data_IF_514440862455
#
_entry.id   IF_514440862455
#
_cell.length_a   1.000
_cell.length_b   1.000
_cell.length_c   1.000
_cell.angle_alpha   90.00
_cell.angle_beta   90.00
_cell.angle_gamma   90.00
#
_symmetry.space_group_name_H-M   'P 1'
#
loop_
_entity.id
_entity.type
_entity.pdbx_description
1 polymer ?
#
# COMPACT_ATOMS: atom_id res chain seq x y z
N UNK A 1 28.86 8.81 11.31
CA UNK A 1 26.96 9.24 10.70
C UNK A 1 26.66 10.52 10.98
N UNK A 2 26.41 11.67 10.35
CA UNK A 2 25.91 13.00 10.26
C UNK A 2 24.09 12.25 10.65
N UNK A 3 23.36 11.36 10.47
CA UNK A 3 22.22 11.68 10.63
C UNK A 3 21.90 9.52 11.27
N UNK A 4 22.15 9.52 12.60
CA UNK A 4 21.83 8.26 12.95
C UNK A 4 20.31 7.80 13.07
N UNK A 5 19.64 8.67 12.96
CA UNK A 5 18.52 8.60 13.31
C UNK A 5 17.90 8.50 11.80
N UNK A 6 18.18 9.16 10.89
CA UNK A 6 17.06 8.92 9.42
C UNK A 6 18.23 7.11 9.45
N UNK A 7 19.19 7.06 9.35
CA UNK A 7 19.63 5.50 9.36
C UNK A 7 19.06 4.27 9.91
N UNK A 8 18.62 4.54 10.93
CA UNK A 8 17.98 3.54 11.41
C UNK A 8 16.48 3.89 11.17
N UNK A 9 15.87 5.01 10.58
CA UNK A 9 14.29 5.17 10.29
C UNK A 9 14.00 4.55 8.58
N UNK A 10 15.37 5.19 7.92
CA UNK A 10 15.07 4.67 6.63
C UNK A 10 15.23 2.97 6.75
N UNK A 11 15.73 2.35 7.16
CA UNK A 11 16.55 0.88 7.36
C UNK A 11 15.17 0.00 8.00
N UNK A 12 14.20 0.61 8.99
CA UNK A 12 12.73 0.04 9.25
C UNK A 12 11.98 0.48 7.97
N UNK A 13 11.41 1.55 7.67
CA UNK A 13 10.64 1.81 6.28
C UNK A 13 10.89 0.62 5.29
N UNK A 14 12.08 0.37 4.95
CA UNK A 14 12.68 -0.62 3.83
C UNK A 14 12.14 -1.87 4.45
N UNK A 15 12.34 -2.48 5.87
CA UNK A 15 12.07 -3.59 6.21
C UNK A 15 10.68 -3.75 6.07
N UNK A 16 9.69 -2.84 6.38
CA UNK A 16 8.50 -2.61 6.43
C UNK A 16 7.63 -2.98 5.18
N UNK A 17 8.63 -2.27 4.42
CA UNK A 17 7.96 -2.44 2.78
C UNK A 17 8.28 -3.56 2.07
N UNK A 18 9.48 -4.94 2.64
CA UNK A 18 9.42 -5.54 2.23
C UNK A 18 8.63 -6.90 3.02
N UNK A 19 8.07 -6.47 4.13
CA UNK A 19 6.90 -7.26 4.98
C UNK A 19 6.08 -7.13 4.19
N UNK A 20 5.09 -5.75 4.02
CA UNK A 20 3.94 -5.42 3.27
C UNK A 20 4.12 -5.95 1.96
N UNK A 21 5.32 -6.14 1.18
CA UNK A 21 5.19 -7.02 -0.26
C UNK A 21 4.56 -8.62 -0.18
N UNK A 22 5.71 -9.09 1.24
CA UNK A 22 5.19 -10.34 0.96
C UNK A 22 3.38 -10.91 1.68
N UNK A 23 3.24 -9.56 2.65
CA UNK A 23 1.92 -9.81 3.02
C UNK A 23 1.16 -8.97 1.68
N UNK A 24 0.84 -8.31 0.78
CA UNK A 24 0.16 -8.34 -0.45
C UNK A 24 0.34 -9.45 -1.27
N UNK A 25 0.96 -10.25 -1.37
CA UNK A 25 1.29 -12.04 -1.77
C UNK A 25 0.73 -12.68 -1.21
N UNK A 26 0.19 -13.01 0.09
CA UNK A 26 -0.76 -13.35 1.24
C UNK A 26 -1.86 -13.19 0.96
N UNK A 27 -2.40 -11.93 0.85
CA UNK A 27 -3.44 -10.99 0.63
C UNK A 27 -4.12 -11.71 -0.96
N UNK A 28 -3.31 -11.50 -1.58
CA UNK A 28 -3.65 -12.19 -3.14
C UNK A 28 -3.62 -13.75 -3.58
N UNK A 29 -3.16 -14.59 -2.77
CA UNK A 29 -2.87 -15.90 -2.93
C UNK A 29 -4.46 -16.09 -2.03
N UNK A 30 -5.05 -15.31 -0.57
CA UNK A 30 -6.37 -15.76 -0.18
C UNK A 30 -6.94 -14.72 -0.70
N UNK A 31 -7.35 -14.10 -1.11
CA UNK A 31 -8.00 -13.73 -1.91
C UNK A 31 -8.26 -14.42 -3.13
N UNK A 32 -7.62 -14.87 -3.91
CA UNK A 32 -7.80 -16.13 -5.18
C UNK A 32 -8.77 -17.04 -5.15
N UNK A 33 -7.99 -17.67 -3.79
CA UNK A 33 -8.96 -19.32 -2.95
C UNK A 33 -10.21 -18.34 -2.68
N UNK A 34 -10.59 -17.69 -1.62
CA UNK A 34 -11.38 -16.77 -1.30
C UNK A 34 -12.41 -16.74 -2.48
N UNK A 35 -12.20 -16.46 -3.92
CA UNK A 35 -12.92 -16.00 -4.82
C UNK A 35 -13.22 -17.27 -5.77
N UNK A 36 -12.27 -18.19 -5.64
CA UNK A 36 -12.58 -19.92 -5.90
C UNK A 36 -13.38 -20.28 -5.25
N UNK A 37 -13.22 -20.19 -3.96
CA UNK A 37 -14.44 -21.10 -2.92
C UNK A 37 -15.80 -20.41 -3.07
N UNK A 38 -15.97 -19.22 -3.46
CA UNK A 38 -17.11 -18.55 -3.42
C UNK A 38 -18.09 -18.97 -5.46
N UNK A 39 -17.24 -19.46 -6.04
CA UNK A 39 -17.34 -19.50 -7.13
C UNK A 39 -17.89 -21.10 -7.26
N UNK A 40 -17.17 -22.11 -6.59
CA UNK A 40 -17.62 -23.49 -6.01
C UNK A 40 -18.95 -23.39 -5.49
N UNK A 41 -19.09 -22.51 -4.37
CA UNK A 41 -19.94 -22.78 -3.84
C UNK A 41 -21.94 -22.24 -4.55
N UNK A 42 -21.32 -21.50 -5.89
CA UNK A 42 -22.52 -20.95 -6.79
C UNK A 42 -22.91 -21.90 -7.54
N UNK A 43 -21.80 -22.87 -8.24
CA UNK A 43 -21.71 -23.54 -9.15
C UNK A 43 -22.10 -25.15 -8.49
N UNK A 44 -22.29 -25.42 -7.19
CA UNK A 44 -22.69 -26.63 -6.52
C UNK A 44 -23.67 -26.24 -5.67
N UNK A 45 -24.27 -25.96 -5.92
CA UNK A 45 -25.85 -25.01 -5.53
C UNK A 45 -26.53 -26.25 -5.49
N UNK A 46 -27.01 -27.32 -3.96
CA UNK A 46 -27.77 -28.14 -4.32
C UNK A 46 -27.14 -29.49 -3.60
N UNK A 47 -25.88 -29.60 -3.72
CA UNK A 47 -24.76 -30.57 -3.48
C UNK A 47 -24.07 -30.49 -2.40
N UNK A 48 -24.39 -31.40 -0.93
CA UNK A 48 -24.00 -31.06 0.22
C UNK A 48 -21.73 -31.57 0.04
N UNK A 49 -21.37 -32.16 -1.02
CA UNK A 49 -19.93 -32.15 -1.44
C UNK A 49 -19.82 -30.99 -1.80
N UNK A 50 -19.86 -30.24 -2.53
CA UNK A 50 -19.71 -28.79 -3.25
C UNK A 50 -19.90 -27.75 -2.10
N UNK A 51 -21.18 -27.56 -1.13
CA UNK A 51 -21.11 -27.02 -0.06
C UNK A 51 -19.55 -27.05 0.86
N UNK A 52 -19.20 -28.27 0.96
CA UNK A 52 -17.89 -28.61 1.84
C UNK A 52 -16.61 -28.37 1.39
N UNK A 53 -16.87 -28.73 -0.03
CA UNK A 53 -15.38 -28.09 -0.59
C UNK A 53 -15.27 -26.34 -0.95
N UNK A 54 -16.38 -25.64 -0.68
CA UNK A 54 -16.89 -24.15 -0.58
C UNK A 54 -15.76 -23.71 0.95
N UNK A 55 -16.23 -24.38 1.57
CA UNK A 55 -16.13 -24.05 2.87
C UNK A 55 -14.72 -24.34 3.70
N UNK A 56 -14.50 -25.37 3.10
CA UNK A 56 -12.69 -25.55 3.17
C UNK A 56 -11.83 -24.97 2.67
N UNK A 57 -12.30 -24.48 1.00
CA UNK A 57 -11.28 -23.74 0.58
C UNK A 57 -11.48 -22.36 1.10
N UNK A 58 -12.59 -21.52 1.69
CA UNK A 58 -12.99 -20.31 2.66
C UNK A 58 -12.27 -20.35 3.46
N UNK A 59 -11.81 -21.39 4.59
CA UNK A 59 -10.98 -21.81 5.50
C UNK A 59 -9.60 -21.14 5.34
N UNK A 60 -9.25 -22.13 4.18
CA UNK A 60 -7.58 -21.81 3.87
C UNK A 60 -7.16 -20.38 3.38
N UNK A 61 -8.45 -19.72 3.03
CA UNK A 61 -8.12 -18.41 2.60
C UNK A 61 -8.65 -17.55 3.80
N UNK A 62 -8.85 -18.20 4.87
CA UNK A 62 -8.73 -17.52 5.84
C UNK A 62 -7.88 -17.09 7.08
N UNK A 63 -6.75 -18.57 6.58
CA UNK A 63 -5.45 -18.61 7.22
C UNK A 63 -4.47 -18.24 6.56
N UNK A 64 -4.83 -17.22 5.11
CA UNK A 64 -4.00 -16.46 4.31
C UNK A 64 -4.04 -14.96 5.02
N UNK A 65 -5.61 -14.65 5.08
CA UNK A 65 -6.18 -13.47 5.40
C UNK A 65 -5.37 -12.95 6.83
N UNK A 66 -5.13 -13.90 7.82
CA UNK A 66 -4.85 -13.96 9.45
C UNK A 66 -3.13 -13.70 9.37
N UNK A 67 -2.85 -14.53 8.30
CA UNK A 67 -1.05 -14.10 8.20
C UNK A 67 -0.77 -12.75 7.41
N UNK A 68 -1.73 -11.89 6.83
CA UNK A 68 -1.71 -11.14 6.15
C UNK A 68 -1.54 -10.00 7.40
N UNK A 69 -2.71 -9.94 7.98
CA UNK A 69 -3.47 -9.07 8.90
C UNK A 69 -1.90 -8.95 9.67
N UNK A 70 -1.40 -10.31 10.14
CA UNK A 70 -0.08 -9.97 11.12
C UNK A 70 1.01 -9.06 10.82
N UNK A 71 1.27 -9.75 8.89
CA UNK A 71 2.53 -9.04 8.57
C UNK A 71 2.36 -7.98 8.61
N UNK A 72 0.75 -6.91 7.98
CA UNK A 72 0.94 -5.65 7.72
C UNK A 72 0.79 -5.08 9.18
N UNK A 73 0.22 -5.34 10.24
CA UNK A 73 0.34 -5.23 11.23
C UNK A 73 1.94 -4.80 11.66
N UNK A 74 3.00 -5.75 11.64
CA UNK A 74 4.30 -5.54 11.81
C UNK A 74 5.04 -5.17 11.29
N UNK A 75 4.42 -5.02 9.93
CA UNK A 75 5.16 -4.14 8.72
C UNK A 75 4.59 -2.33 9.38
N UNK A 76 3.30 -2.10 9.46
CA UNK A 76 2.90 -0.71 9.81
C UNK A 76 3.22 -0.45 11.13
N UNK A 77 3.61 -1.12 11.78
CA UNK A 77 4.79 -0.86 13.54
C UNK A 77 5.79 -0.58 13.50
N UNK A 78 6.40 -1.21 11.98
CA UNK A 78 7.79 -0.83 11.64
C UNK A 78 8.30 0.38 10.53
N UNK A 79 7.18 0.49 9.88
CA UNK A 79 7.06 2.03 9.17
C UNK A 79 7.11 3.04 10.24
N UNK A 80 5.83 2.71 11.14
CA UNK A 80 5.39 4.10 12.04
C UNK A 80 6.75 4.44 13.01
N UNK A 81 7.12 3.46 13.62
CA UNK A 81 8.71 3.71 14.17
C UNK A 81 9.62 3.86 13.13
N UNK A 82 9.47 3.58 12.15
CA UNK A 82 11.07 4.05 11.07
C UNK A 82 10.60 5.75 10.84
N UNK A 83 9.70 6.04 10.52
CA UNK A 83 9.01 7.65 10.47
C UNK A 83 9.70 8.28 11.11
N UNK A 84 9.03 7.86 12.39
CA UNK A 84 9.34 8.57 14.19
C UNK A 84 10.80 8.86 14.69
N UNK A 85 11.55 7.57 13.78
CA UNK A 85 13.10 7.68 14.10
C UNK A 85 13.54 9.20 13.19
N UNK A 86 13.53 9.05 12.11
CA UNK A 86 13.97 9.67 10.82
C UNK A 86 13.36 11.47 10.71
N UNK A 87 12.17 11.43 11.41
CA UNK A 87 11.71 12.93 11.67
C UNK A 87 12.24 13.67 12.93
N UNK A 88 13.10 13.17 13.53
CA UNK A 88 14.32 13.99 14.60
C UNK A 88 15.61 14.68 13.67
N UNK A 89 16.06 13.98 12.11
CA UNK A 89 16.82 14.49 11.77
C UNK A 89 16.88 15.71 10.33
N UNK A 90 14.78 15.30 9.54
CA UNK A 90 14.66 16.25 8.42
C UNK A 90 13.04 16.17 8.84
N UNK A 91 12.43 17.37 8.48
CA UNK A 91 11.36 18.03 8.77
C UNK A 91 10.09 17.02 8.15
N UNK A 92 10.46 16.92 6.28
CA UNK A 92 10.01 16.14 5.82
C UNK A 92 8.98 14.72 6.38
N UNK A 93 10.20 13.95 7.08
CA UNK A 93 9.16 13.37 8.27
C UNK A 93 8.30 13.13 8.92
N UNK A 94 8.57 14.39 9.76
CA UNK A 94 7.04 15.06 10.26
C UNK A 94 5.83 14.97 9.58
N UNK A 95 5.97 15.80 8.47
CA UNK A 95 4.82 15.95 7.74
C UNK A 95 4.45 14.31 6.73
N UNK A 96 5.13 13.37 6.82
CA UNK A 96 5.12 11.97 6.21
C UNK A 96 4.60 11.35 7.57
N UNK A 97 4.66 11.29 8.80
CA UNK A 97 4.17 11.49 9.88
C UNK A 97 2.50 11.74 10.38
N UNK A 98 2.60 13.17 10.01
CA UNK A 98 1.05 13.59 9.89
C UNK A 98 -0.34 13.00 8.99
N UNK A 99 0.77 12.66 7.63
CA UNK A 99 -0.66 12.09 6.80
C UNK A 99 -0.37 10.52 6.87
N UNK A 100 0.31 10.16 8.08
CA UNK A 100 0.53 8.43 8.35
C UNK A 100 -1.25 8.75 9.23
N UNK A 101 -0.88 9.43 9.92
CA UNK A 101 -2.13 9.80 11.06
C UNK A 101 -3.26 10.08 10.47
N UNK A 102 -3.59 10.59 9.56
CA UNK A 102 -4.59 10.99 9.34
C UNK A 102 -4.91 9.78 8.02
N UNK A 103 -4.18 9.26 6.99
CA UNK A 103 -4.52 8.18 6.55
C UNK A 103 -5.20 6.94 6.99
N UNK A 104 -5.06 6.96 8.47
CA UNK A 104 -5.75 6.14 9.15
C UNK A 104 -6.55 6.30 9.99
N UNK A 105 -7.15 7.39 10.81
CA UNK A 105 -7.90 7.85 11.13
C UNK A 105 -9.29 8.20 10.47
N UNK A 106 -8.96 8.86 9.20
CA UNK A 106 -10.11 8.94 7.83
C UNK A 106 -11.21 7.92 7.78
N UNK A 107 -10.03 6.82 7.41
CA UNK A 107 -10.87 5.60 7.17
C UNK A 107 -11.62 4.70 8.12
N UNK A 108 -11.09 4.40 9.34
CA UNK A 108 -11.55 4.24 10.43
C UNK A 108 -12.97 4.94 10.99
N UNK A 109 -12.75 6.10 11.45
CA UNK A 109 -13.92 6.89 11.04
C UNK A 109 -15.00 6.58 10.03
N UNK A 110 -14.42 6.10 9.11
CA UNK A 110 -15.84 5.90 7.60
C UNK A 110 -15.79 4.47 7.63
N UNK A 111 -15.45 3.91 8.44
CA UNK A 111 -15.64 2.41 8.95
C UNK A 111 -16.69 2.69 9.30
N UNK A 112 -17.32 2.92 10.52
CA UNK A 112 -18.49 3.51 10.85
C UNK A 112 -19.81 3.67 10.54
N UNK A 113 -19.11 4.13 9.06
CA UNK A 113 -20.24 4.66 8.50
C UNK A 113 -20.69 3.97 7.17
N UNK A 114 -20.50 2.88 7.47
CA UNK A 114 -20.59 1.83 5.68
C UNK A 114 -21.70 1.08 5.99
N UNK A 115 -22.82 0.66 6.63
CA UNK A 115 -23.82 0.32 6.82
C UNK A 115 -24.81 1.38 6.48
N UNK A 116 -24.82 2.69 6.79
CA UNK A 116 -25.60 4.20 7.09
C UNK A 116 -25.88 5.51 6.02
N UNK A 117 -24.37 5.40 5.34
CA UNK A 117 -24.41 6.32 4.42
C UNK A 117 -22.61 5.60 3.59
N UNK A 118 -23.06 4.73 2.81
CA UNK A 118 -21.86 4.03 1.75
C UNK A 118 -21.33 5.04 1.34
N UNK A 119 -21.44 6.32 0.67
CA UNK A 119 -20.91 7.09 -0.24
C UNK A 119 -19.95 7.86 0.86
N UNK A 120 -20.38 8.49 2.15
CA UNK A 120 -19.43 8.63 2.65
C UNK A 120 -18.02 8.14 2.86
N UNK A 121 -18.90 6.36 3.41
CA UNK A 121 -17.57 5.40 3.44
C UNK A 121 -16.70 5.61 2.40
N UNK A 122 -17.07 5.84 1.42
CA UNK A 122 -15.87 5.51 -0.14
C UNK A 122 -15.55 6.57 0.19
N UNK A 123 -16.08 7.89 0.62
CA UNK A 123 -15.19 8.49 0.45
C UNK A 123 -13.55 9.16 1.46
N UNK A 124 -14.25 8.63 2.79
CA UNK A 124 -12.87 8.29 3.66
C UNK A 124 -11.84 7.15 3.04
N UNK A 125 -12.51 6.19 2.70
CA UNK A 125 -11.47 5.20 1.99
C UNK A 125 -10.75 6.29 0.94
N UNK A 126 -11.22 6.64 0.24
CA UNK A 126 -10.46 7.52 -1.17
C UNK A 126 -9.44 8.72 -0.71
N UNK A 127 -9.85 9.17 0.57
CA UNK A 127 -8.76 10.12 1.24
C UNK A 127 -7.78 9.23 1.83
N UNK A 128 -8.25 8.12 2.24
CA UNK A 128 -7.21 7.57 3.08
C UNK A 128 -5.89 6.49 1.43
N UNK A 129 -6.66 6.15 0.74
CA UNK A 129 -5.59 5.98 0.05
C UNK A 129 -4.50 7.28 -0.68
N UNK A 130 -5.32 8.42 -0.85
CA UNK A 130 -4.66 9.73 -0.97
C UNK A 130 -3.14 9.95 -0.17
N UNK A 131 -4.26 10.06 1.25
CA UNK A 131 -3.21 10.19 2.16
C UNK A 131 -1.57 9.20 2.41
N UNK A 132 -1.90 7.79 1.99
CA UNK A 132 -0.77 7.04 2.02
C UNK A 132 0.17 7.24 0.64
N UNK A 133 -0.07 7.57 -0.37
CA UNK A 133 0.47 8.50 -1.19
C UNK A 133 1.06 9.84 -0.61
N UNK A 134 0.67 10.20 0.02
CA UNK A 134 1.36 11.41 0.80
C UNK A 134 2.68 11.28 0.94
N UNK A 135 2.39 10.18 1.78
CA UNK A 135 3.06 9.52 2.94
C UNK A 135 4.55 8.98 2.10
N UNK A 136 4.64 7.95 1.02
CA UNK A 136 5.04 7.72 -0.20
C UNK A 136 5.95 8.90 -0.11
N UNK A 137 5.16 9.92 -1.09
CA UNK A 137 5.70 11.00 -1.33
C UNK A 137 7.02 11.61 -0.51
N UNK A 138 6.38 12.53 0.80
CA UNK A 138 7.14 12.81 1.83
C UNK A 138 8.09 12.30 2.83
N UNK A 139 8.20 10.70 2.19
CA UNK A 139 9.63 9.60 2.50
C UNK A 139 10.53 10.13 1.63
N UNK A 140 10.05 9.90 0.30
CA UNK A 140 11.05 10.40 -0.98
C UNK A 140 11.62 11.48 -0.43
N UNK A 141 10.92 12.63 -0.42
CA UNK A 141 11.68 13.70 -0.61
C UNK A 141 12.18 13.75 0.89
N UNK A 142 11.80 13.41 1.69
CA UNK A 142 13.02 13.34 2.76
C UNK A 142 14.17 12.55 2.83
N UNK A 143 14.15 11.91 1.72
CA UNK A 143 15.73 10.91 1.10
C UNK A 143 16.64 12.06 0.47
N UNK A 144 15.33 12.52 -0.64
CA UNK A 144 15.84 13.40 -1.88
C UNK A 144 16.76 14.61 -0.51
N UNK A 145 16.47 15.41 0.08
CA UNK A 145 16.86 16.48 0.90
C UNK A 145 18.28 15.68 1.74
N UNK A 146 17.81 14.51 2.57
CA UNK A 146 19.40 13.42 3.41
C UNK A 146 20.20 13.55 2.20
N UNK A 147 20.18 13.29 1.22
CA UNK A 147 20.91 12.56 -0.35
C UNK A 147 21.28 14.17 -0.69
N UNK A 148 20.66 14.93 -0.99
CA UNK A 148 21.32 16.66 -1.02
C UNK A 148 22.43 17.08 -0.10
N UNK A 149 22.36 16.85 1.40
CA UNK A 149 22.91 17.27 2.55
C UNK A 149 24.13 16.75 2.71
N UNK A 150 24.28 15.25 2.17
CA UNK A 150 25.28 14.00 1.55
C UNK A 150 26.12 14.61 0.60
N UNK A 151 25.77 15.25 -0.15
CA UNK A 151 26.44 15.90 -1.25
C UNK A 151 26.62 14.46 -2.33
N UNK A 152 25.53 13.72 -2.15
CA UNK A 152 25.29 12.52 -2.86
C UNK A 152 24.05 12.88 -4.30
N UNK A 153 24.64 13.81 -5.14
CA UNK A 153 23.83 13.80 -6.32
C UNK A 153 23.19 12.73 -7.18
N UNK A 154 23.67 11.78 -7.24
CA UNK A 154 23.30 10.42 -7.67
C UNK A 154 22.23 9.93 -6.83
N UNK A 155 21.83 9.75 -5.86
CA UNK A 155 20.71 9.82 -5.23
C UNK A 155 19.49 10.46 -5.08
N UNK A 156 19.99 11.67 -5.18
CA UNK A 156 19.06 12.70 -5.54
C UNK A 156 18.23 12.98 -6.72
N UNK A 157 19.12 12.99 -7.80
CA UNK A 157 18.54 12.94 -9.02
C UNK A 157 17.72 11.82 -9.10
N UNK A 158 18.28 10.41 -8.53
CA UNK A 158 17.37 9.39 -8.62
C UNK A 158 16.20 9.30 -8.11
N UNK A 159 15.99 9.92 -6.73
CA UNK A 159 15.21 10.03 -6.29
C UNK A 159 14.33 11.15 -6.87
N UNK A 160 14.41 12.27 -7.39
CA UNK A 160 13.79 13.36 -8.35
C UNK A 160 12.83 12.44 -9.47
N UNK A 161 13.78 11.33 -10.12
CA UNK A 161 12.87 10.99 -11.00
C UNK A 161 11.83 9.61 -10.60
N UNK A 162 12.27 9.12 -9.59
CA UNK A 162 11.12 7.91 -8.90
C UNK A 162 10.06 9.17 -8.07
N UNK A 163 10.13 9.99 -7.84
CA UNK A 163 9.09 10.44 -7.20
C UNK A 163 8.27 11.61 -8.62
N UNK A 164 8.95 11.52 -9.68
CA UNK A 164 8.16 12.31 -10.85
C UNK A 164 7.16 11.24 -11.20
N UNK A 165 7.91 9.81 -11.37
CA UNK A 165 6.93 8.37 -11.65
C UNK A 165 5.85 8.09 -10.66
N UNK A 166 6.39 8.49 -9.76
CA UNK A 166 5.07 7.59 -8.66
C UNK A 166 3.77 8.55 -8.52
N UNK A 167 4.08 10.02 -9.11
CA UNK A 167 3.22 11.15 -8.93
C UNK A 167 2.73 10.62 -10.18
N UNK A 168 3.01 10.39 -11.44
CA UNK A 168 2.26 10.26 -12.16
C UNK A 168 1.42 8.90 -12.33
N UNK A 169 2.23 7.97 -11.52
CA UNK A 169 1.39 7.04 -11.76
C UNK A 169 -0.26 6.93 -10.69
N UNK A 170 0.17 7.62 -9.81
CA UNK A 170 -0.29 7.90 -8.75
C UNK A 170 -1.95 8.53 -8.87
N UNK A 171 -1.45 9.40 -10.50
CA UNK A 171 -2.37 10.21 -10.75
C UNK A 171 -3.40 9.61 -11.57
N UNK A 172 -2.71 8.17 -12.14
CA UNK A 172 -3.51 7.49 -13.17
C UNK A 172 -4.22 6.59 -12.71
N UNK A 173 -3.62 6.19 -11.73
CA UNK A 173 -4.72 4.87 -10.84
C UNK A 173 -5.83 5.39 -9.70
N UNK A 174 -5.66 6.75 -9.56
CA UNK A 174 -6.74 7.16 -8.89
C UNK A 174 -7.79 7.66 -9.81
N UNK A 175 -7.41 7.84 -11.40
CA UNK A 175 -8.31 8.40 -12.57
C UNK A 175 -8.89 6.54 -12.37
N UNK A 176 -8.29 5.99 -12.50
CA UNK A 176 -9.18 4.62 -13.39
C UNK A 176 -9.53 4.14 -11.56
N UNK A 177 -9.64 4.20 -10.86
CA UNK A 177 -10.04 4.33 -9.48
C UNK A 177 -11.42 4.88 -9.50
N UNK A 178 -11.50 5.91 -9.75
CA UNK A 178 -13.16 6.79 -9.74
C UNK A 178 -13.37 6.31 -11.20
N UNK A 179 -12.97 6.11 -12.03
CA UNK A 179 -13.57 5.62 -13.82
C UNK A 179 -14.62 4.29 -13.25
N UNK A 180 -13.55 3.20 -12.34
CA UNK A 180 -13.73 2.05 -11.79
C UNK A 180 -15.03 1.86 -11.55
N UNK A 181 -15.20 2.83 -10.10
CA UNK A 181 -16.45 2.98 -9.68
C UNK A 181 -17.22 3.51 -9.81
N UNK A 182 -17.35 4.20 -10.63
CA UNK A 182 -18.89 4.51 -11.55
C UNK A 182 -19.38 3.40 -12.33
N UNK A 183 -18.45 2.54 -13.20
CA UNK A 183 -18.67 1.75 -13.86
C UNK A 183 -19.34 0.20 -13.44
N UNK A 184 -19.30 0.29 -11.57
CA UNK A 184 -19.46 -0.85 -11.31
C UNK A 184 -20.79 -1.23 -10.69
N UNK A 185 -21.63 -0.04 -11.14
CA UNK A 185 -22.72 0.13 -11.00
C UNK A 185 -23.86 -0.90 -11.99
N UNK A 186 -23.02 -0.95 -13.18
CA UNK A 186 -24.03 -1.87 -14.55
C UNK A 186 -23.18 -2.72 -14.55
N UNK A 187 -24.25 -4.06 -14.51
CA UNK A 187 -23.61 -5.48 -14.62
C UNK A 187 -22.85 -5.70 -15.93
N UNK A 188 -23.28 -4.65 -16.87
CA UNK A 188 -23.11 -5.06 -18.36
C UNK A 188 -21.48 -4.54 -19.09
N UNK A 189 -20.94 -3.82 -17.85
CA UNK A 189 -19.62 -3.52 -18.18
C UNK A 189 -18.74 -3.91 -16.85
N UNK A 190 -19.23 -4.71 -15.83
CA UNK A 190 -18.29 -5.57 -15.55
C UNK A 190 -16.85 -5.87 -15.63
N UNK A 191 -16.99 -6.53 -17.23
CA UNK A 191 -15.78 -7.03 -17.30
C UNK A 191 -14.65 -5.67 -18.26
N UNK A 192 -15.21 -4.82 -18.56
CA UNK A 192 -14.03 -3.61 -18.76
C UNK A 192 -13.33 -3.16 -17.10
N UNK A 193 -14.44 -3.30 -16.50
CA UNK A 193 -13.74 -2.78 -15.04
C UNK A 193 -13.09 -3.40 -14.01
N UNK A 194 -12.78 -5.46 -14.77
CA UNK A 194 -12.02 -6.20 -14.21
C UNK A 194 -10.64 -6.01 -14.98
N UNK A 195 -10.71 -5.52 -16.13
CA UNK A 195 -9.23 -5.17 -17.02
C UNK A 195 -8.84 -3.86 -16.43
N UNK A 196 -9.50 -2.93 -16.08
CA UNK A 196 -8.77 -1.77 -15.57
C UNK A 196 -8.30 -2.58 -13.85
N UNK A 197 -8.71 -3.05 -13.03
CA UNK A 197 -8.40 -3.47 -11.99
C UNK A 197 -7.21 -4.04 -12.28
N UNK A 198 -6.88 -4.90 -13.32
CA UNK A 198 -5.70 -5.90 -13.41
C UNK A 198 -4.45 -5.03 -13.99
N UNK A 199 -4.85 -3.73 -14.92
CA UNK A 199 -3.92 -2.50 -15.06
C UNK A 199 -3.56 -2.01 -14.34
N UNK A 200 -4.21 -1.71 -12.98
CA UNK A 200 -4.18 -0.80 -12.16
C UNK A 200 -3.27 -1.75 -10.93
N UNK A 201 -3.36 -2.89 -11.37
CA UNK A 201 -2.59 -3.67 -9.90
C UNK A 201 -0.83 -3.90 -10.66
N UNK A 202 -0.90 -4.07 -11.70
CA UNK A 202 0.35 -3.74 -12.79
C UNK A 202 1.21 -2.46 -12.12
N UNK A 203 0.80 -1.06 -12.68
CA UNK A 203 0.90 0.14 -11.88
C UNK A 203 1.32 -0.22 -10.95
N UNK A 204 0.54 -0.50 -9.49
CA UNK A 204 1.12 0.08 -8.22
C UNK A 204 2.52 -1.40 -7.75
N UNK A 205 2.31 -2.56 -8.87
CA UNK A 205 3.45 -3.34 -8.34
C UNK A 205 4.60 -2.02 -9.11
N UNK A 206 4.84 -2.05 -10.17
CA UNK A 206 5.52 -1.15 -10.59
C UNK A 206 6.44 0.53 -9.78
N UNK A 207 5.17 0.59 -9.04
CA UNK A 207 5.37 1.79 -7.78
C UNK A 207 6.10 1.72 -6.88
N UNK A 208 6.01 0.03 -6.17
CA UNK A 208 6.50 -0.55 -5.20
C UNK A 208 7.78 -0.64 -5.45
N UNK A 209 8.22 -1.34 -6.60
CA UNK A 209 10.02 -1.74 -6.83
C UNK A 209 10.71 -0.88 -6.92
N UNK A 210 10.09 0.53 -7.81
CA UNK A 210 10.34 2.16 -8.01
C UNK A 210 11.09 2.61 -6.45
N UNK A 211 9.92 2.08 -5.89
CA UNK A 211 9.94 3.07 -4.56
C UNK A 211 11.36 1.91 -3.31
N UNK A 212 11.17 0.89 -3.60
CA UNK A 212 12.27 0.00 -2.59
C UNK A 212 13.65 -0.11 -3.33
N UNK A 213 13.81 0.27 -5.16
CA UNK A 213 15.00 0.52 -4.84
C UNK A 213 15.68 2.02 -4.34
N UNK A 214 14.74 2.58 -4.69
CA UNK A 214 15.06 3.87 -3.77
C UNK A 214 15.41 3.62 -2.22
N UNK A 215 14.14 3.20 -1.24
CA UNK A 215 15.11 2.69 -0.13
C UNK A 215 16.35 1.88 0.15
N UNK A 216 16.51 0.91 -0.67
CA UNK A 216 17.87 0.33 -0.72
C UNK A 216 18.81 0.85 -1.16
N UNK A 217 19.09 2.32 -1.95
CA UNK A 217 19.62 3.00 -2.27
C UNK A 217 20.14 4.12 -1.21
N UNK A 218 19.02 4.67 -0.38
CA UNK A 218 19.05 5.69 0.65
C UNK A 218 19.68 5.00 1.76
N UNK A 219 19.52 3.76 2.23
CA UNK A 219 20.11 3.05 3.41
C UNK A 219 21.54 2.80 3.30
N UNK A 220 21.97 2.30 1.79
CA UNK A 220 23.82 2.00 1.95
C UNK A 220 23.78 3.79 2.00
N UNK A 221 23.66 4.65 1.10
CA UNK A 221 24.15 5.68 1.55
C UNK A 221 24.21 6.49 2.87
N UNK A 222 23.23 6.19 3.71
CA UNK A 222 23.20 6.57 4.97
C UNK A 222 23.89 5.60 6.12
N UNK A 223 24.50 4.68 5.55
CA UNK A 223 25.32 3.45 6.22
C UNK A 223 26.56 4.32 5.98
N UNK A 224 27.25 4.42 4.92
CA UNK A 224 28.09 4.84 4.23
C UNK A 224 28.80 6.53 4.76
N UNK A 225 27.97 7.18 5.28
CA UNK A 225 28.18 8.29 5.94
C UNK A 225 28.20 8.78 7.64
#
# INVERSE_FOLDING_TARGET
MRFPNAAKGVKRIFTAQILQLIGTVCAVIGGLIFISGGATALLTKGSNAGAAAALGQMGIALIFFIAYGVLALIAFIMQLVGIINAKNDEDSFKSALVCLIIGIVVPVVGGFFVNSAPVVSSLCVSVGNLMTLFVTIFIISGIIKLADQLNRGDVSTKGSNILKIIIVIAGISLILSIVSSFMLTNTAIAVTALILLAVAMVLSVIQYIMFLTLLAKAKNMLVES
#
